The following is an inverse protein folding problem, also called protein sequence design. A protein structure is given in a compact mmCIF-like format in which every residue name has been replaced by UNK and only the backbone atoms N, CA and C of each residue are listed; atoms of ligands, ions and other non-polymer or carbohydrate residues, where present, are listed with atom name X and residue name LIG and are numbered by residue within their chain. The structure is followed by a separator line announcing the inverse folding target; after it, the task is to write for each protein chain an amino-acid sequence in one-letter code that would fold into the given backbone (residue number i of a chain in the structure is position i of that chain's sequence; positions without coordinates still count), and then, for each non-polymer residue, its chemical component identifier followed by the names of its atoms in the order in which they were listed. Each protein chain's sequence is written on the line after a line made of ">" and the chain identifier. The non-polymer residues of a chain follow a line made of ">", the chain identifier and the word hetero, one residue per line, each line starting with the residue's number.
data_IF_275047875468
#
_entry.id   IF_275047875468
#
_cell.length_a   1.000
_cell.length_b   1.000
_cell.length_c   1.000
_cell.angle_alpha   90.00
_cell.angle_beta   90.00
_cell.angle_gamma   90.00
#
_symmetry.space_group_name_H-M   'P 1'
#
loop_
_entity.id
_entity.type
_entity.pdbx_description
1 polymer ?
#
# COMPACT_ATOMS: atom_id res chain seq x y z
N UNK A 1 -36.86 34.87 -25.11
CA UNK A 1 -35.96 34.10 -25.72
C UNK A 1 -34.45 35.62 -26.04
N UNK A 2 -33.95 35.31 -25.58
CA UNK A 2 -32.30 35.77 -25.25
C UNK A 2 -31.28 35.37 -25.22
N UNK A 3 -30.41 34.89 -26.20
CA UNK A 3 -29.33 33.88 -26.55
C UNK A 3 -28.51 34.91 -25.97
N UNK A 4 -27.87 34.50 -25.04
CA UNK A 4 -26.47 35.56 -24.70
C UNK A 4 -25.11 34.69 -25.14
N UNK A 5 -24.43 34.87 -26.72
CA UNK A 5 -23.45 34.22 -26.30
C UNK A 5 -22.23 34.75 -25.95
N UNK A 6 -21.84 33.52 -25.49
CA UNK A 6 -20.30 33.68 -24.20
C UNK A 6 -19.51 33.21 -25.75
N UNK A 7 -18.78 34.29 -25.91
CA UNK A 7 -17.78 34.11 -26.84
C UNK A 7 -16.56 34.36 -26.13
N UNK A 8 -16.11 32.87 -25.91
CA UNK A 8 -14.74 32.57 -25.80
C UNK A 8 -13.96 33.50 -26.37
N UNK A 9 -13.07 34.38 -26.01
CA UNK A 9 -11.72 35.54 -26.65
C UNK A 9 -10.51 34.12 -26.50
N UNK A 10 -10.05 33.73 -27.47
CA UNK A 10 -9.03 33.02 -28.27
C UNK A 10 -7.96 33.51 -27.39
N UNK A 11 -7.69 33.50 -26.14
CA UNK A 11 -6.42 33.52 -25.36
C UNK A 11 -6.30 32.51 -24.10
N UNK A 12 -4.75 33.11 -23.50
CA UNK A 12 -4.70 31.89 -22.48
C UNK A 12 -5.40 32.58 -21.20
N UNK A 13 -5.91 31.50 -20.71
CA UNK A 13 -6.95 32.18 -19.38
C UNK A 13 -6.08 32.73 -18.25
N UNK A 14 -6.53 34.19 -17.92
CA UNK A 14 -6.40 34.60 -16.76
C UNK A 14 -5.80 33.62 -15.99
N UNK A 15 -5.38 34.71 -14.40
CA UNK A 15 -5.14 33.54 -13.47
C UNK A 15 -6.54 33.40 -12.87
N UNK A 16 -7.18 34.45 -13.12
CA UNK A 16 -8.52 34.21 -12.19
C UNK A 16 -9.65 33.32 -13.18
N UNK A 17 -10.21 33.56 -14.20
CA UNK A 17 -10.46 32.63 -14.94
C UNK A 17 -9.93 30.82 -14.43
N UNK A 18 -8.56 30.56 -14.12
CA UNK A 18 -7.84 29.15 -13.93
C UNK A 18 -8.54 28.88 -12.89
N UNK A 19 -8.64 29.82 -11.44
CA UNK A 19 -9.35 29.80 -10.58
C UNK A 19 -10.46 29.06 -10.63
N UNK A 20 -11.50 30.07 -11.35
CA UNK A 20 -12.85 29.77 -11.17
C UNK A 20 -13.24 28.47 -12.08
N UNK A 21 -12.57 28.01 -12.97
CA UNK A 21 -12.34 26.83 -13.81
C UNK A 21 -12.15 25.64 -12.35
N UNK A 22 -10.80 25.97 -12.09
CA UNK A 22 -10.47 24.93 -10.62
C UNK A 22 -11.71 24.93 -9.64
N UNK A 23 -12.20 25.55 -9.60
CA UNK A 23 -13.44 25.66 -8.20
C UNK A 23 -14.64 25.30 -8.93
N UNK A 24 -15.00 25.46 -10.07
CA UNK A 24 -16.15 24.37 -10.74
C UNK A 24 -15.80 22.74 -11.08
N UNK A 25 -14.49 22.55 -11.45
CA UNK A 25 -13.89 21.07 -11.73
C UNK A 25 -13.66 20.16 -10.59
N UNK A 26 -13.37 20.87 -9.48
CA UNK A 26 -12.98 20.76 -8.32
C UNK A 26 -14.09 19.49 -8.05
N UNK A 27 -15.13 19.50 -7.63
CA UNK A 27 -16.05 18.37 -7.33
C UNK A 27 -16.34 17.56 -7.96
N UNK A 28 -16.53 17.78 -9.35
CA UNK A 28 -16.61 16.52 -10.18
C UNK A 28 -15.15 15.17 -9.81
N UNK A 29 -13.80 16.15 -9.77
CA UNK A 29 -13.16 15.09 -9.69
C UNK A 29 -12.78 14.82 -8.93
N UNK A 30 -13.23 15.20 -7.45
CA UNK A 30 -13.06 14.60 -6.19
C UNK A 30 -14.34 13.54 -6.00
N UNK A 31 -15.48 13.38 -6.81
CA UNK A 31 -16.33 12.35 -6.49
C UNK A 31 -16.26 11.22 -7.77
N UNK A 32 -14.96 11.45 -8.53
CA UNK A 32 -14.70 10.08 -9.52
C UNK A 32 -15.22 10.16 -10.78
N UNK A 33 -15.60 11.68 -10.88
CA UNK A 33 -16.86 11.66 -12.05
C UNK A 33 -16.13 11.94 -13.04
N UNK A 34 -16.30 11.12 -14.37
CA UNK A 34 -14.74 11.17 -15.42
C UNK A 34 -15.52 12.60 -16.59
N UNK A 35 -14.26 12.96 -16.99
CA UNK A 35 -14.40 14.21 -17.58
C UNK A 35 -15.61 14.07 -18.91
N UNK A 36 -15.82 13.16 -19.06
CA UNK A 36 -16.93 13.49 -20.16
C UNK A 36 -17.67 13.97 -19.48
N UNK A 37 -18.37 12.84 -18.75
CA UNK A 37 -19.54 13.56 -17.61
C UNK A 37 -19.85 14.71 -17.36
N UNK A 38 -18.75 15.23 -16.25
CA UNK A 38 -17.88 16.69 -16.40
C UNK A 38 -18.23 17.25 -17.25
N UNK A 39 -17.86 17.43 -18.57
CA UNK A 39 -18.26 17.85 -19.79
C UNK A 39 -19.63 18.47 -19.82
N UNK A 40 -20.55 17.57 -20.30
CA UNK A 40 -21.83 17.59 -20.10
C UNK A 40 -22.72 18.44 -19.41
N UNK A 41 -21.78 18.57 -17.96
CA UNK A 41 -22.62 19.17 -16.62
C UNK A 41 -22.05 20.39 -16.44
N UNK A 42 -20.88 20.90 -16.89
CA UNK A 42 -20.11 22.16 -16.82
C UNK A 42 -20.70 23.25 -18.70
N UNK A 43 -20.58 22.14 -19.06
CA UNK A 43 -20.68 22.71 -20.71
C UNK A 43 -19.16 23.43 -21.12
N UNK A 44 -18.04 23.16 -20.27
CA UNK A 44 -16.59 23.09 -20.24
C UNK A 44 -16.33 22.12 -21.67
N UNK A 45 -15.37 22.63 -22.33
CA UNK A 45 -14.39 21.61 -23.35
C UNK A 45 -13.96 20.32 -22.63
N UNK A 46 -13.91 18.76 -22.99
CA UNK A 46 -13.22 17.76 -22.53
C UNK A 46 -11.71 17.80 -22.38
N UNK A 47 -11.51 18.56 -23.12
CA UNK A 47 -9.87 18.01 -23.44
C UNK A 47 -9.33 19.10 -22.29
N UNK A 48 -9.88 20.21 -22.26
CA UNK A 48 -9.80 21.47 -21.05
C UNK A 48 -10.21 20.58 -19.55
N UNK A 49 -11.10 20.10 -19.41
CA UNK A 49 -10.98 19.37 -18.36
C UNK A 49 -10.41 17.94 -17.54
N UNK A 50 -9.81 16.98 -18.60
CA UNK A 50 -8.65 16.01 -18.81
C UNK A 50 -7.37 16.20 -18.43
N UNK A 51 -7.04 17.64 -18.76
CA UNK A 51 -5.57 18.47 -18.54
C UNK A 51 -5.76 18.66 -17.36
N UNK A 52 -6.91 19.58 -16.88
CA UNK A 52 -7.04 19.84 -15.29
C UNK A 52 -6.86 18.56 -14.38
N UNK A 53 -7.96 17.99 -14.70
CA UNK A 53 -7.59 16.03 -14.12
C UNK A 53 -6.52 15.56 -13.95
N UNK A 54 -5.80 15.30 -15.24
CA UNK A 54 -4.04 15.04 -15.04
C UNK A 54 -3.23 15.60 -14.54
N UNK A 55 -3.31 17.23 -14.40
CA UNK A 55 -2.97 17.85 -13.71
C UNK A 55 -2.68 17.88 -11.87
N UNK A 56 -4.00 17.56 -10.86
CA UNK A 56 -4.17 17.10 -9.93
C UNK A 56 -3.56 15.89 -9.51
N UNK A 57 -3.61 14.62 -10.55
CA UNK A 57 -3.67 13.56 -10.84
C UNK A 57 -1.91 13.46 -10.46
N UNK A 58 -1.34 14.45 -11.27
CA UNK A 58 0.48 14.55 -11.13
C UNK A 58 0.50 15.19 -9.63
N UNK A 59 -0.25 16.43 -9.51
CA UNK A 59 0.16 17.16 -8.02
C UNK A 59 -0.28 15.98 -7.15
N UNK A 60 -0.76 15.12 -6.62
CA UNK A 60 -1.32 14.12 -6.11
C UNK A 60 0.13 13.47 -6.24
N UNK A 61 0.11 12.88 -6.92
CA UNK A 61 1.16 11.23 -7.50
C UNK A 61 2.73 12.22 -6.73
N UNK A 62 2.65 13.11 -6.91
CA UNK A 62 4.52 14.29 -6.52
C UNK A 62 4.06 14.91 -5.14
N UNK A 63 2.97 14.60 -4.58
CA UNK A 63 3.08 14.93 -3.59
C UNK A 63 2.91 13.90 -2.36
N UNK A 64 2.37 12.74 -2.89
CA UNK A 64 2.50 11.31 -2.93
C UNK A 64 3.64 10.72 -2.34
N UNK A 65 4.55 10.57 -3.28
CA UNK A 65 6.03 9.71 -3.67
C UNK A 65 6.90 9.87 -2.20
N UNK A 66 7.22 10.82 -1.97
CA UNK A 66 7.97 10.89 -0.82
C UNK A 66 7.85 10.45 0.44
N UNK A 67 6.32 10.62 0.87
CA UNK A 67 6.17 9.90 1.99
C UNK A 67 4.91 8.91 2.01
N UNK A 68 4.82 8.19 0.88
CA UNK A 68 4.09 6.87 0.40
C UNK A 68 5.87 6.12 0.78
N UNK A 69 6.57 6.16 0.44
CA UNK A 69 7.96 5.31 0.56
C UNK A 69 8.33 5.34 1.58
N UNK A 70 8.67 6.37 2.27
CA UNK A 70 7.88 6.56 3.93
C UNK A 70 7.37 5.49 4.51
N UNK A 71 6.06 5.61 4.51
CA UNK A 71 5.13 4.85 4.82
C UNK A 71 5.21 3.61 4.28
N UNK A 72 5.57 3.21 3.87
CA UNK A 72 6.22 1.51 2.74
C UNK A 72 7.26 1.02 3.89
N UNK A 73 8.29 1.84 4.03
CA UNK A 73 9.35 1.31 5.10
C UNK A 73 8.82 0.86 6.08
N UNK A 74 8.05 2.40 6.73
CA UNK A 74 7.71 2.21 7.93
C UNK A 74 6.81 0.76 8.08
N UNK A 75 6.02 0.74 7.08
CA UNK A 75 5.15 -0.37 7.18
C UNK A 75 5.52 -1.82 7.18
N UNK A 76 6.93 -1.57 6.05
CA UNK A 76 7.59 -3.43 6.23
C UNK A 76 8.27 -3.39 7.43
N UNK A 77 9.06 -2.17 8.40
CA UNK A 77 9.55 -2.20 9.41
C UNK A 77 8.77 -2.79 10.91
N UNK A 78 7.22 -2.37 10.47
CA UNK A 78 6.45 -2.30 11.38
C UNK A 78 5.78 -4.09 10.92
N UNK A 79 5.96 -4.47 9.77
CA UNK A 79 5.35 -6.19 10.06
C UNK A 79 6.74 -6.98 10.00
N UNK A 80 7.75 -6.35 9.91
CA UNK A 80 9.25 -7.28 10.32
C UNK A 80 8.57 -7.61 11.68
N UNK A 81 8.92 -6.18 13.04
CA UNK A 81 8.75 -6.37 14.40
C UNK A 81 7.59 -7.27 14.67
N UNK A 82 6.58 -7.16 14.24
CA UNK A 82 5.17 -7.95 14.31
C UNK A 82 5.42 -9.84 14.26
N UNK A 83 6.13 -9.97 13.39
CA UNK A 83 6.58 -11.16 12.83
C UNK A 83 8.01 -11.59 13.81
N UNK A 84 8.61 -10.59 14.33
CA UNK A 84 9.64 -11.30 15.77
C UNK A 84 9.16 -11.59 17.08
N UNK A 85 7.68 -10.51 17.15
CA UNK A 85 7.09 -11.12 18.44
C UNK A 85 6.11 -12.22 18.02
N UNK A 86 5.50 -12.22 16.99
CA UNK A 86 4.94 -13.85 16.53
C UNK A 86 6.19 -15.19 16.85
N UNK A 87 6.86 -14.79 16.50
CA UNK A 87 7.97 -16.03 16.35
C UNK A 87 8.60 -16.20 17.50
N UNK A 88 9.12 -15.29 18.23
CA UNK A 88 9.03 -15.17 20.29
C UNK A 88 8.00 -15.68 21.06
N UNK A 89 6.75 -15.58 20.45
CA UNK A 89 5.30 -16.27 21.15
C UNK A 89 5.41 -17.68 21.25
N UNK A 90 5.53 -18.41 19.24
CA UNK A 90 5.63 -19.25 19.18
C UNK A 90 6.67 -20.39 19.85
N UNK A 91 8.06 -20.02 19.64
CA UNK A 91 8.85 -20.46 20.36
C UNK A 91 8.40 -20.54 22.01
N UNK A 92 8.09 -19.90 23.07
CA UNK A 92 8.09 -19.71 24.29
C UNK A 92 7.03 -21.29 24.55
N UNK A 93 5.79 -21.12 23.06
CA UNK A 93 4.53 -21.89 23.26
C UNK A 93 4.95 -23.45 22.90
N UNK A 94 6.00 -23.76 21.98
CA UNK A 94 7.08 -25.05 22.02
C UNK A 94 7.83 -24.96 23.72
N UNK A 95 8.51 -24.37 23.79
CA UNK A 95 9.12 -24.63 25.26
C UNK A 95 7.92 -25.14 26.19
N UNK A 96 6.89 -24.95 26.33
CA UNK A 96 5.89 -25.14 27.22
C UNK A 96 5.48 -26.55 27.06
N UNK A 97 5.06 -26.73 25.86
CA UNK A 97 4.75 -28.31 25.47
C UNK A 97 5.71 -29.39 25.30
N UNK A 98 7.03 -28.90 25.22
CA UNK A 98 8.50 -29.88 25.36
C UNK A 98 8.51 -29.93 27.15
N UNK A 99 8.34 -28.89 28.04
CA UNK A 99 8.62 -29.76 29.15
C UNK A 99 6.84 -30.36 29.46
N UNK A 100 5.79 -30.05 28.78
CA UNK A 100 4.97 -31.00 28.86
C UNK A 100 4.82 -32.20 28.68
N UNK A 101 5.67 -32.55 27.44
CA UNK A 101 6.31 -33.74 26.76
C UNK A 101 6.93 -34.41 27.91
N UNK A 102 7.90 -33.97 28.60
CA UNK A 102 9.16 -34.50 29.38
C UNK A 102 8.52 -34.97 30.56
N UNK A 103 7.68 -34.25 31.52
CA UNK A 103 6.11 -34.67 32.24
C UNK A 103 5.77 -35.74 32.06
N UNK A 104 5.64 -36.14 30.82
CA UNK A 104 4.58 -36.94 30.46
C UNK A 104 5.17 -38.44 30.76
N UNK A 105 6.56 -38.13 29.58
CA UNK A 105 7.20 -39.12 29.64
C UNK A 105 7.48 -39.80 30.76
N UNK A 106 8.53 -38.90 31.75
CA UNK A 106 8.64 -39.29 33.13
C UNK A 106 7.31 -39.93 33.71
N UNK A 107 6.43 -39.65 33.67
CA UNK A 107 4.96 -40.05 34.36
C UNK A 107 4.79 -41.22 33.55
N UNK A 108 4.87 -41.90 32.57
CA UNK A 108 4.83 -42.90 31.65
C UNK A 108 2.86 -42.63 31.00
N UNK A 109 2.83 -41.44 31.16
CA UNK A 109 1.13 -41.80 30.37
C UNK A 109 1.53 -41.18 29.18
N UNK A 110 1.52 -42.47 28.19
CA UNK A 110 2.21 -42.26 26.60
C UNK A 110 0.26 -42.21 25.85
N UNK A 111 -1.16 -41.99 26.55
CA UNK A 111 -1.96 -41.88 25.72
C UNK A 111 -1.71 -40.12 25.83
N UNK A 112 -1.35 -39.08 26.53
CA UNK A 112 -1.48 -37.99 26.35
C UNK A 112 -0.39 -37.49 26.19
N UNK A 113 1.16 -38.67 26.00
CA UNK A 113 2.47 -37.90 25.10
C UNK A 113 1.73 -37.62 23.37
N UNK A 114 1.52 -38.64 22.79
CA UNK A 114 1.45 -38.55 21.31
C UNK A 114 0.51 -37.41 21.36
N UNK A 115 -0.78 -36.48 21.67
CA UNK A 115 -1.18 -35.28 21.33
C UNK A 115 -0.38 -34.33 22.00
N UNK A 116 0.47 -34.31 22.67
CA UNK A 116 1.40 -32.98 22.66
C UNK A 116 2.86 -33.12 21.50
N UNK A 117 3.05 -34.29 21.09
CA UNK A 117 3.86 -34.58 20.06
C UNK A 117 3.33 -34.05 18.85
N UNK A 118 2.06 -34.45 19.03
CA UNK A 118 1.71 -34.16 17.33
C UNK A 118 1.48 -32.17 17.76
N UNK A 119 1.03 -31.28 18.58
CA UNK A 119 1.32 -30.17 19.10
C UNK A 119 2.23 -29.36 18.47
N UNK A 120 3.60 -30.21 19.31
CA UNK A 120 4.92 -29.69 18.98
C UNK A 120 5.09 -29.82 17.24
N UNK A 121 5.21 -30.91 16.88
CA UNK A 121 5.09 -30.66 15.53
C UNK A 121 4.58 -29.43 14.49
N UNK A 122 3.05 -29.22 14.77
CA UNK A 122 2.44 -28.25 14.36
C UNK A 122 3.16 -26.86 14.69
N UNK A 123 2.99 -26.71 15.88
CA UNK A 123 4.56 -25.70 16.41
C UNK A 123 5.40 -25.49 15.56
N UNK A 124 6.36 -26.38 15.56
CA UNK A 124 8.10 -26.33 15.07
C UNK A 124 7.33 -25.90 13.28
N UNK A 125 6.44 -26.33 12.62
CA UNK A 125 5.91 -26.52 11.01
C UNK A 125 5.43 -24.57 11.05
N UNK A 126 4.66 -24.57 11.96
CA UNK A 126 4.35 -22.54 12.32
C UNK A 126 5.70 -21.73 12.20
N UNK A 127 6.36 -21.67 13.34
CA UNK A 127 7.19 -21.36 13.66
C UNK A 127 8.36 -21.59 12.15
N UNK A 128 8.61 -22.43 11.66
CA UNK A 128 9.27 -22.27 10.28
C UNK A 128 8.71 -21.29 9.20
N UNK A 129 7.11 -21.81 8.67
CA UNK A 129 6.47 -20.73 8.50
C UNK A 129 6.56 -19.25 8.34
N UNK A 130 6.15 -18.58 9.78
CA UNK A 130 6.68 -17.49 10.26
C UNK A 130 8.29 -16.84 9.83
N UNK A 131 8.94 -17.91 10.20
CA UNK A 131 10.45 -17.63 9.86
C UNK A 131 11.07 -17.22 8.38
N UNK A 132 10.39 -18.04 7.43
CA UNK A 132 10.17 -18.04 5.93
C UNK A 132 9.51 -16.60 5.61
N UNK A 133 8.45 -16.29 5.88
CA UNK A 133 7.58 -15.00 5.20
C UNK A 133 8.46 -13.57 6.46
N UNK A 134 9.03 -13.84 7.48
CA UNK A 134 10.03 -13.08 7.84
C UNK A 134 11.27 -12.73 6.69
N UNK A 135 11.79 -13.61 6.86
CA UNK A 135 12.96 -13.90 5.64
C UNK A 135 12.47 -13.17 4.19
N UNK A 136 11.35 -13.60 3.50
CA UNK A 136 10.69 -12.98 2.47
C UNK A 136 10.97 -11.59 2.35
N UNK A 137 10.16 -10.83 3.73
CA UNK A 137 9.18 -9.75 4.14
C UNK A 137 10.89 -8.88 4.24
N UNK A 138 12.06 -9.37 4.59
CA UNK A 138 13.25 -8.87 4.80
C UNK A 138 14.00 -8.61 3.25
N UNK A 139 13.95 -9.61 2.94
CA UNK A 139 14.84 -9.89 1.31
C UNK A 139 13.84 -8.71 0.13
N UNK A 140 12.67 -8.79 0.11
CA UNK A 140 12.42 -7.98 -0.99
C UNK A 140 12.72 -6.42 -0.82
N UNK A 141 13.30 -5.84 -1.55
CA UNK A 141 13.67 -4.43 -1.91
C UNK A 141 12.24 -3.63 -2.03
N UNK A 142 12.13 -2.42 -1.10
CA UNK A 142 11.46 -1.42 -1.14
C UNK A 142 11.37 -0.97 -2.50
N UNK A 143 10.19 -0.15 -3.06
CA UNK A 143 10.16 0.39 -4.26
C UNK A 143 11.00 1.20 -4.68
N UNK A 144 11.67 2.14 -3.51
CA UNK A 144 12.84 2.79 -4.05
C UNK A 144 14.34 2.13 -4.28
N UNK A 145 14.52 1.49 -3.39
CA UNK A 145 15.45 0.83 -4.30
C UNK A 145 15.36 0.00 -5.66
N UNK A 146 14.43 -0.31 -6.17
CA UNK A 146 14.00 -1.09 -7.44
C UNK A 146 13.91 0.72 -8.17
N UNK A 147 13.36 1.49 -7.89
CA UNK A 147 13.81 2.73 -8.62
C UNK A 147 14.80 2.86 -8.97
N UNK A 148 15.69 2.90 -7.66
CA UNK A 148 17.11 3.16 -8.18
C UNK A 148 18.31 2.23 -8.91
N UNK A 149 18.14 1.00 -8.67
CA UNK A 149 18.25 -0.09 -9.13
C UNK A 149 18.25 -0.09 -10.72
N UNK A 150 16.41 0.34 -11.12
CA UNK A 150 16.67 0.62 -12.56
C UNK A 150 16.92 2.01 -13.37
N UNK A 151 17.48 2.95 -12.56
CA UNK A 151 17.84 4.60 -13.11
C UNK A 151 19.24 3.99 -13.37
N UNK A 152 20.44 3.11 -12.37
CA UNK A 152 21.25 2.74 -12.21
C UNK A 152 21.96 2.01 -13.38
N UNK A 153 21.12 0.85 -13.83
CA UNK A 153 20.84 -0.11 -14.95
C UNK A 153 20.96 0.17 -16.22
N UNK A 154 19.73 1.96 -16.56
CA UNK A 154 19.72 2.52 -17.63
C UNK A 154 20.77 3.20 -18.22
N UNK A 155 21.53 3.87 -16.90
CA UNK A 155 22.55 4.83 -17.36
C UNK A 155 23.70 4.12 -18.25
N UNK A 156 23.78 2.84 -18.48
CA UNK A 156 24.58 2.12 -18.30
C UNK A 156 24.55 0.96 -20.29
N UNK A 157 23.47 1.98 -20.75
CA UNK A 157 23.38 1.93 -22.06
C UNK A 157 23.43 3.11 -23.29
#
# INVERSE_FOLDING_TARGET
>A
MHSNDNKHNRGRPTIQEQIDIDRKLRPYFTLGIGASSASVQTGMDVKTIRKRFKQWCREIVQSESKEFLERSKEAKERKIIAFDHLILSEQKQIDKVDEKIKQLDESGNFKDLEKYLRLRDKQTKRLAELTSIKFETVSYPTYDVYVDLNKKMGDDT
#
